data_IF_140661242817
#
_entry.id   IF_140661242817
#
_cell.length_a   1.000
_cell.length_b   1.000
_cell.length_c   1.000
_cell.angle_alpha   90.00
_cell.angle_beta   90.00
_cell.angle_gamma   90.00
#
_symmetry.space_group_name_H-M   'P 1'
#
loop_
_entity.id
_entity.type
_entity.pdbx_description
1 polymer ?
#
# COMPACT_ATOMS: atom_id res chain seq x y z
N UNK A 1 1.69 1.13 14.87
CA UNK A 1 1.87 1.24 13.85
C UNK A 1 3.30 1.63 12.81
N UNK A 2 3.63 0.54 12.07
CA UNK A 2 5.03 -0.09 11.69
C UNK A 2 5.19 1.09 10.31
N UNK A 3 4.98 2.72 10.27
CA UNK A 3 4.21 2.74 8.83
C UNK A 3 5.46 3.95 8.87
N UNK A 4 6.45 4.13 7.95
CA UNK A 4 7.88 4.86 7.56
C UNK A 4 7.26 6.57 7.99
N UNK A 5 5.97 7.10 7.17
CA UNK A 5 5.74 8.45 7.18
C UNK A 5 4.19 8.55 8.23
N UNK A 6 4.32 7.66 9.31
CA UNK A 6 3.56 7.88 10.62
C UNK A 6 3.42 9.69 11.12
N UNK A 7 4.57 9.84 11.45
CA UNK A 7 4.55 11.76 11.35
C UNK A 7 4.04 12.57 10.53
N UNK A 8 4.22 12.55 9.22
CA UNK A 8 3.71 12.98 8.12
C UNK A 8 2.12 12.34 7.86
N UNK A 9 1.54 11.81 8.04
CA UNK A 9 0.41 11.36 8.07
C UNK A 9 -0.63 11.83 8.95
N UNK A 10 0.20 12.09 10.06
CA UNK A 10 -0.71 13.33 11.01
C UNK A 10 -1.02 14.84 10.72
N UNK A 11 0.12 15.14 9.78
CA UNK A 11 0.09 16.55 9.88
C UNK A 11 -0.87 17.14 8.38
N UNK A 12 -0.07 16.25 7.14
CA UNK A 12 -0.26 15.89 5.90
C UNK A 12 -0.64 14.82 5.23
N UNK A 13 -2.00 13.95 5.85
CA UNK A 13 -2.28 12.61 5.20
C UNK A 13 -2.27 12.28 4.07
N UNK A 14 -2.75 13.25 3.15
CA UNK A 14 -2.64 12.90 1.41
C UNK A 14 -1.45 13.03 1.01
N UNK A 15 -0.31 13.71 1.31
CA UNK A 15 1.23 13.40 0.58
C UNK A 15 1.67 12.40 1.66
N UNK A 16 1.31 12.03 2.90
CA UNK A 16 1.66 10.57 3.52
C UNK A 16 1.15 9.27 2.53
N UNK A 17 -0.18 9.44 2.10
CA UNK A 17 -0.66 8.60 1.54
C UNK A 17 -0.60 8.16 0.18
N UNK A 18 0.28 9.02 -0.64
CA UNK A 18 0.58 9.08 -1.79
C UNK A 18 2.44 8.45 -1.62
N UNK A 19 3.00 9.20 -1.18
CA UNK A 19 4.37 8.29 -0.46
C UNK A 19 4.16 7.11 0.11
N UNK A 20 3.35 6.54 0.87
CA UNK A 20 3.06 5.24 1.03
C UNK A 20 3.34 4.58 0.00
N UNK A 21 2.12 4.77 -1.18
CA UNK A 21 1.05 4.13 -2.15
C UNK A 21 2.08 3.95 -3.06
N UNK A 22 3.76 5.15 -2.95
CA UNK A 22 4.64 4.88 -4.18
C UNK A 22 5.74 3.96 -3.76
N UNK A 23 5.98 4.13 -2.31
CA UNK A 23 7.10 2.84 -1.92
C UNK A 23 6.53 1.28 -1.49
N UNK A 24 5.31 1.50 -1.45
CA UNK A 24 4.86 -0.06 -1.55
C UNK A 24 4.29 -0.48 -2.68
N UNK A 25 4.03 0.04 -3.74
CA UNK A 25 3.81 -0.45 -4.97
C UNK A 25 5.39 -0.99 -5.91
N UNK A 26 6.41 0.03 -5.71
CA UNK A 26 7.58 -0.28 -6.16
C UNK A 26 8.31 -1.52 -5.35
N UNK A 27 7.78 -2.36 -4.36
CA UNK A 27 8.22 -3.21 -3.25
C UNK A 27 7.13 -4.18 -3.81
N UNK A 28 6.34 -4.16 -4.18
CA UNK A 28 5.31 -5.19 -4.63
C UNK A 28 5.43 -5.52 -6.19
N UNK A 29 6.33 -4.20 -6.90
CA UNK A 29 6.38 -4.38 -8.17
C UNK A 29 7.90 -5.67 -8.33
N UNK A 30 8.91 -5.46 -7.28
CA UNK A 30 10.61 -6.20 -7.16
C UNK A 30 9.75 -7.70 -6.73
N UNK A 31 8.43 -7.97 -6.31
CA UNK A 31 7.87 -9.55 -5.96
C UNK A 31 7.60 -10.27 -7.11
N UNK A 32 7.66 -9.79 -8.32
CA UNK A 32 6.80 -10.25 -9.81
C UNK A 32 7.85 -11.91 -9.64
N UNK A 33 6.82 -13.08 -10.21
CA UNK A 33 5.41 -12.42 -10.59
C UNK A 33 4.31 -12.40 -9.87
N UNK A 34 4.59 -12.75 -8.26
CA UNK A 34 3.50 -13.09 -7.25
C UNK A 34 3.53 -11.40 -6.46
N UNK A 35 3.40 -10.72 -7.00
CA UNK A 35 3.27 -9.21 -6.68
C UNK A 35 1.69 -9.07 -6.20
N UNK A 36 1.69 -8.82 -5.21
CA UNK A 36 0.21 -8.08 -4.40
C UNK A 36 -0.36 -6.90 -5.52
N UNK A 37 -1.68 -7.02 -5.30
CA UNK A 37 -2.34 -5.53 -5.99
C UNK A 37 -2.14 -4.44 -4.91
N UNK A 38 -1.67 -3.41 -4.99
CA UNK A 38 -1.69 -2.23 -4.18
C UNK A 38 -2.71 -1.09 -4.35
N UNK A 39 -3.51 -0.68 -3.49
CA UNK A 39 -4.61 0.09 -4.10
C UNK A 39 -4.71 1.28 -2.67
N UNK A 40 -4.75 2.68 -3.16
CA UNK A 40 -5.10 3.56 -2.29
C UNK A 40 -6.28 2.97 -1.62
N UNK A 41 -6.56 2.96 -0.35
CA UNK A 41 -8.09 2.73 0.53
C UNK A 41 -7.62 3.83 1.73
N UNK A 42 -7.46 5.36 2.10
CA UNK A 42 -7.41 5.69 2.86
C UNK A 42 -8.84 5.48 3.99
N UNK A 43 -8.58 5.30 5.61
CA UNK A 43 -9.93 5.08 6.23
C UNK A 43 -9.31 5.19 7.99
N UNK A 44 -10.07 5.46 8.55
CA UNK A 44 -9.70 5.82 9.94
C UNK A 44 -9.18 4.28 10.69
N UNK A 45 -7.66 4.98 11.85
CA UNK A 45 -7.03 3.93 12.58
C UNK A 45 -6.23 3.00 11.62
N UNK A 46 -5.91 2.92 10.24
CA UNK A 46 -5.43 2.32 9.61
C UNK A 46 -3.93 2.99 8.46
N UNK A 47 -3.46 2.62 7.35
CA UNK A 47 -2.72 2.80 6.01
C UNK A 47 -3.61 3.38 5.70
N UNK A 48 -3.20 3.98 4.74
CA UNK A 48 -3.65 4.31 2.96
C UNK A 48 -3.92 3.73 2.37
N UNK A 49 -2.77 2.25 2.40
CA UNK A 49 -2.47 1.54 1.52
C UNK A 49 -2.93 0.34 1.85
N UNK A 50 -3.61 -0.29 1.01
CA UNK A 50 -3.82 -1.97 1.01
C UNK A 50 -3.59 -2.93 0.11
N UNK A 51 -2.71 -4.29 0.98
CA UNK A 51 -2.48 -4.99 -0.27
C UNK A 51 -3.54 -6.24 -0.45
N UNK A 52 -3.93 -6.24 -1.49
CA UNK A 52 -4.99 -7.88 -2.08
C UNK A 52 -3.58 -8.76 -2.47
N UNK A 53 -4.13 -9.77 -2.03
CA UNK A 53 -3.07 -11.33 -2.39
C UNK A 53 -3.45 -11.20 -3.84
N UNK A 54 -2.53 -11.39 -5.06
CA UNK A 54 -2.73 -11.78 -5.95
C UNK A 54 -3.03 -13.44 -5.24
N UNK A 55 -4.42 -14.07 -5.67
CA UNK A 55 -4.70 -15.35 -6.58
C UNK A 55 -3.58 -16.08 -7.68
N UNK A 56 -3.01 -16.83 -6.92
CA UNK A 56 -2.19 -17.87 -8.07
C UNK A 56 -3.19 -18.67 -8.60
N UNK A 57 -4.67 -18.68 -8.40
CA UNK A 57 -5.76 -19.39 -9.06
C UNK A 57 -6.98 -18.52 -8.60
N UNK A 58 -7.64 -17.97 -9.84
CA UNK A 58 -8.75 -17.55 -10.31
C UNK A 58 -8.81 -18.34 -11.69
N UNK A 59 -9.70 -19.76 -11.90
CA UNK A 59 -9.43 -20.32 -13.11
C UNK A 59 -11.04 -19.88 -13.75
N UNK A 60 -9.96 -19.98 -14.87
CA UNK A 60 -10.93 -19.45 -16.67
C UNK A 60 -12.22 -18.30 -16.33
#
# INVERSE_FOLDING_TARGET
MNCPFHALAREQTELACNMNHALITGVADALAPHSPAVRLAPGPARCCVVLKRCSAHDPE
#
